data_IF_317609746874
#
_entry.id   IF_317609746874
#
_cell.length_a   1.000
_cell.length_b   1.000
_cell.length_c   1.000
_cell.angle_alpha   90.00
_cell.angle_beta   90.00
_cell.angle_gamma   90.00
#
_symmetry.space_group_name_H-M   'P 1'
#
loop_
_entity.id
_entity.type
_entity.pdbx_description
1 polymer ?
#
# COMPACT_ATOMS: atom_id res chain seq x y z
N UNK A 1 42.98 -31.06 -34.06
CA UNK A 1 42.95 -30.17 -33.60
C UNK A 1 41.17 -29.31 -33.24
N UNK A 2 40.98 -29.80 -32.25
CA UNK A 2 39.81 -29.34 -32.32
C UNK A 2 38.98 -28.36 -31.37
N UNK A 3 39.12 -26.90 -31.35
CA UNK A 3 38.80 -26.18 -30.58
C UNK A 3 37.07 -25.91 -30.30
N UNK A 4 36.85 -26.65 -29.28
CA UNK A 4 35.31 -26.15 -28.49
C UNK A 4 35.15 -24.84 -27.78
N UNK A 5 34.72 -24.47 -28.84
CA UNK A 5 34.16 -22.52 -27.88
C UNK A 5 32.98 -23.18 -26.87
N UNK A 6 33.22 -23.83 -25.81
CA UNK A 6 31.62 -23.55 -24.73
C UNK A 6 31.67 -21.69 -24.31
N UNK A 7 30.24 -21.40 -25.27
CA UNK A 7 29.42 -20.75 -24.91
C UNK A 7 29.01 -20.39 -22.99
N UNK A 8 29.22 -20.35 -22.08
CA UNK A 8 28.47 -19.79 -21.14
C UNK A 8 27.77 -18.80 -21.21
N UNK A 9 26.16 -19.40 -21.05
CA UNK A 9 24.91 -18.58 -21.30
C UNK A 9 24.56 -18.35 -19.73
N UNK A 10 25.42 -17.47 -18.97
CA UNK A 10 24.51 -17.87 -17.29
C UNK A 10 23.35 -16.88 -17.40
N UNK A 11 22.18 -17.13 -17.18
CA UNK A 11 20.85 -16.55 -17.09
C UNK A 11 21.14 -16.18 -15.97
N UNK A 12 20.99 -14.40 -15.89
CA UNK A 12 20.80 -13.53 -15.08
C UNK A 12 19.03 -13.61 -14.27
N UNK A 13 18.75 -15.01 -13.88
CA UNK A 13 17.49 -14.85 -12.97
C UNK A 13 17.54 -13.24 -12.16
N UNK A 14 16.89 -12.02 -12.19
CA UNK A 14 16.55 -11.21 -11.61
C UNK A 14 15.45 -11.85 -10.23
N UNK A 15 15.93 -11.52 -9.12
CA UNK A 15 15.66 -12.28 -7.87
C UNK A 15 14.72 -10.77 -7.79
N UNK A 16 13.67 -10.57 -7.87
CA UNK A 16 12.74 -9.53 -7.46
C UNK A 16 12.74 -9.65 -6.12
N UNK A 17 12.59 -9.01 -5.13
CA UNK A 17 12.64 -9.33 -3.46
C UNK A 17 11.30 -9.22 -3.55
N UNK A 18 10.57 -10.16 -2.39
CA UNK A 18 8.95 -9.98 -2.28
C UNK A 18 8.75 -8.89 -1.27
N UNK A 19 8.26 -7.92 -1.61
CA UNK A 19 8.07 -6.79 -0.63
C UNK A 19 6.71 -6.40 -1.15
N UNK A 20 5.43 -6.29 -0.65
CA UNK A 20 4.29 -5.14 -0.83
C UNK A 20 4.97 -3.78 -1.29
N UNK A 21 5.09 -3.55 -2.36
CA UNK A 21 5.54 -2.43 -2.69
C UNK A 21 3.97 -1.10 -2.31
N UNK A 22 4.61 -0.36 -1.31
CA UNK A 22 4.04 0.57 -0.26
C UNK A 22 4.32 1.98 -1.63
N UNK A 23 3.31 2.84 -2.36
CA UNK A 23 3.52 3.89 -2.55
C UNK A 23 3.35 4.80 -1.85
N UNK A 24 4.40 6.22 -1.63
CA UNK A 24 3.90 7.35 -0.70
C UNK A 24 3.63 8.39 -1.39
N UNK A 25 3.45 8.28 -2.64
CA UNK A 25 3.04 9.30 -3.46
C UNK A 25 1.82 9.02 -4.35
N UNK A 26 0.76 9.99 -4.38
CA UNK A 26 -0.58 9.53 -4.85
C UNK A 26 -0.38 9.95 -6.82
N UNK A 27 0.45 10.58 -7.21
CA UNK A 27 1.16 10.83 -8.59
C UNK A 27 1.38 9.42 -8.99
N UNK A 28 2.18 8.68 -8.15
CA UNK A 28 3.03 7.44 -8.57
C UNK A 28 1.54 6.17 -8.27
N UNK A 29 0.95 6.40 -7.46
CA UNK A 29 0.09 5.98 -6.86
C UNK A 29 -0.98 5.72 -7.95
N UNK A 30 -1.50 6.83 -8.64
CA UNK A 30 -2.11 7.08 -9.51
C UNK A 30 -1.95 6.51 -11.01
N UNK A 31 -0.43 6.61 -11.55
CA UNK A 31 -0.53 6.42 -12.73
C UNK A 31 0.14 4.88 -13.01
N UNK A 32 -0.14 3.71 -11.59
CA UNK A 32 0.14 2.33 -11.49
C UNK A 32 -1.76 1.87 -11.35
N UNK A 33 -2.35 2.78 -10.93
CA UNK A 33 -3.51 2.20 -10.68
C UNK A 33 -3.82 1.82 -12.64
N UNK A 34 -3.95 3.29 -13.12
CA UNK A 34 -4.16 3.55 -14.29
C UNK A 34 -3.42 2.73 -15.59
N UNK A 35 -2.60 2.45 -14.96
CA UNK A 35 -1.62 1.01 -16.42
C UNK A 35 -1.87 0.25 -15.69
N UNK A 36 -2.40 -0.31 -14.45
CA UNK A 36 -2.99 -1.94 -14.12
C UNK A 36 -4.36 -2.19 -14.08
N UNK A 37 -5.01 -1.13 -14.30
CA UNK A 37 -7.00 -0.89 -14.08
C UNK A 37 -6.98 -1.27 -12.58
N UNK A 38 -6.08 -1.25 -11.51
CA UNK A 38 -6.53 -1.50 -10.17
C UNK A 38 -6.71 -0.31 -9.52
N UNK A 39 -7.73 -0.42 -8.22
CA UNK A 39 -7.98 0.45 -7.45
C UNK A 39 -6.87 0.56 -6.00
N UNK A 40 -6.80 1.73 -5.89
CA UNK A 40 -6.03 2.53 -4.54
C UNK A 40 -6.65 1.93 -3.25
N UNK A 41 -5.65 1.34 -2.56
CA UNK A 41 -5.87 1.38 -1.37
C UNK A 41 -5.09 2.22 -0.17
N UNK A 42 -5.92 3.33 -0.10
CA UNK A 42 -5.37 4.90 0.66
C UNK A 42 -5.23 4.63 2.10
N UNK A 43 -3.97 4.17 3.10
CA UNK A 43 -4.01 3.81 4.16
C UNK A 43 -3.72 4.85 4.82
N UNK A 44 -4.40 5.87 5.79
CA UNK A 44 -4.05 6.79 6.59
C UNK A 44 -3.72 5.84 8.75
N UNK A 45 -2.51 5.96 9.02
CA UNK A 45 -1.91 5.89 9.96
C UNK A 45 -0.95 6.74 10.76
N UNK A 46 -0.37 6.05 11.82
CA UNK A 46 -0.09 6.46 12.63
C UNK A 46 1.02 5.36 13.35
N UNK A 47 1.86 4.69 12.61
CA UNK A 47 2.67 3.89 12.64
C UNK A 47 3.61 3.65 14.11
N UNK A 48 3.73 4.54 15.01
CA UNK A 48 4.11 4.14 15.89
C UNK A 48 3.43 4.78 17.92
N UNK A 49 2.36 5.12 17.32
CA UNK A 49 1.76 5.43 18.12
C UNK A 49 0.03 5.04 18.33
N UNK A 50 -0.69 4.96 17.29
CA UNK A 50 -1.96 4.36 16.71
C UNK A 50 -1.95 3.10 17.45
N UNK A 51 -2.56 2.52 17.97
CA UNK A 51 -2.33 1.28 18.46
C UNK A 51 -3.39 0.13 17.57
N UNK A 52 -4.67 0.58 17.27
CA UNK A 52 -5.01 0.21 15.87
C UNK A 52 -4.44 -0.13 15.07
N UNK A 53 -4.03 1.05 14.27
CA UNK A 53 -3.10 0.98 13.16
C UNK A 53 -2.04 -0.32 13.21
N UNK A 54 -1.30 -0.19 14.29
CA UNK A 54 -0.45 -1.52 14.45
C UNK A 54 -0.85 -2.97 14.40
N UNK A 55 -2.07 -2.52 14.95
CA UNK A 55 -2.81 -4.25 15.23
C UNK A 55 -3.45 -4.34 13.38
N UNK A 56 -3.83 -3.59 12.93
CA UNK A 56 -4.37 -3.81 11.28
C UNK A 56 -3.29 -4.49 10.92
N UNK A 57 -2.08 -3.34 10.86
CA UNK A 57 -1.11 -3.67 10.04
C UNK A 57 -0.28 -5.17 10.20
N UNK A 58 -0.43 -5.59 11.43
CA UNK A 58 -0.19 -7.08 11.60
C UNK A 58 -1.02 -8.06 11.27
N UNK A 59 -2.06 -7.71 11.70
CA UNK A 59 -3.19 -8.75 11.73
C UNK A 59 -3.84 -9.10 9.84
N UNK A 60 -3.62 -7.82 8.81
CA UNK A 60 -3.69 -7.97 7.96
C UNK A 60 -2.46 -7.58 6.96
N UNK A 61 -2.31 -6.29 6.80
CA UNK A 61 -0.91 -5.87 5.57
C UNK A 61 0.06 -6.37 5.67
N UNK A 62 1.03 -7.43 6.98
CA UNK A 62 1.95 -7.60 7.19
C UNK A 62 2.19 -9.13 6.81
N UNK A 63 0.41 -9.92 6.59
CA UNK A 63 0.22 -10.90 6.73
C UNK A 63 0.66 -11.32 5.00
N UNK A 64 1.04 -12.73 4.70
CA UNK A 64 1.60 -13.06 3.08
C UNK A 64 0.59 -13.54 2.57
N UNK A 65 -0.92 -13.81 3.07
CA UNK A 65 -2.32 -14.04 2.09
C UNK A 65 -2.26 -12.40 1.87
N UNK A 66 -2.36 -11.41 2.60
CA UNK A 66 -2.50 -10.57 2.11
C UNK A 66 -1.39 -9.87 0.69
N UNK A 67 -0.33 -9.56 1.28
CA UNK A 67 0.33 -9.04 0.39
C UNK A 67 0.46 -10.21 -1.47
N UNK A 68 0.21 -11.06 -0.81
CA UNK A 68 0.25 -12.11 -2.44
C UNK A 68 -1.03 -11.50 -3.42
N UNK A 69 -1.97 -11.31 -2.35
CA UNK A 69 -3.56 -11.08 -3.18
C UNK A 69 -3.45 -9.35 -3.67
N UNK A 70 -2.90 -8.47 -2.82
CA UNK A 70 -2.79 -6.99 -3.04
C UNK A 70 -2.00 -6.60 -4.07
N UNK A 71 -0.50 -7.76 -4.66
CA UNK A 71 -0.12 -7.31 -5.41
C UNK A 71 -0.80 -7.99 -6.89
N UNK A 72 -1.48 -8.26 -6.80
CA UNK A 72 -2.36 -8.39 -8.43
C UNK A 72 -3.91 -7.28 -8.38
N UNK A 73 -4.48 -7.26 -7.27
CA UNK A 73 -5.51 -6.55 -7.08
C UNK A 73 -5.61 -5.18 -6.92
N UNK A 74 -4.48 -4.47 -6.07
CA UNK A 74 -4.38 -3.16 -5.34
C UNK A 74 -3.45 -2.69 -5.77
N UNK A 75 -3.21 -1.08 -6.02
CA UNK A 75 -2.09 -0.26 -5.67
C UNK A 75 -2.29 0.09 -4.16
N UNK A 76 -1.48 0.26 -3.63
CA UNK A 76 -1.35 0.62 -2.15
C UNK A 76 -0.45 1.32 -2.03
N UNK A 77 -1.12 2.73 -1.23
CA UNK A 77 -0.58 3.93 -0.95
C UNK A 77 -1.27 3.86 0.35
N UNK A 78 0.51 4.89 1.19
CA UNK A 78 0.40 4.68 2.80
C UNK A 78 0.61 6.46 2.64
N UNK A 79 0.21 7.25 3.73
CA UNK A 79 -0.09 8.17 4.33
C UNK A 79 0.25 7.90 5.99
N UNK A 80 1.67 7.94 6.45
CA UNK A 80 1.87 7.98 7.63
C UNK A 80 2.16 9.41 8.52
N UNK A 81 1.46 9.11 10.04
CA UNK A 81 1.77 10.22 10.80
C UNK A 81 2.70 10.10 12.04
N UNK A 82 3.69 9.70 11.72
CA UNK A 82 4.72 9.31 12.93
C UNK A 82 4.96 10.69 13.99
N UNK A 83 4.94 10.09 15.39
CA UNK A 83 4.94 11.11 16.37
C UNK A 83 6.37 10.91 16.92
N UNK A 84 7.46 9.72 17.17
CA UNK A 84 8.38 9.92 17.51
C UNK A 84 9.76 10.26 16.49
N UNK A 85 10.04 11.56 17.39
CA UNK A 85 11.53 12.31 16.52
C UNK A 85 11.82 11.24 15.64
N UNK A 86 12.18 10.61 16.22
CA UNK A 86 13.53 8.81 14.78
C UNK A 86 12.84 8.32 13.98
N UNK A 87 11.17 8.41 13.76
CA UNK A 87 10.76 8.22 13.01
C UNK A 87 9.73 9.36 11.66
N UNK A 88 10.35 10.67 12.37
CA UNK A 88 9.74 11.57 11.50
C UNK A 88 10.32 11.79 10.13
N UNK A 89 9.08 12.21 9.47
CA UNK A 89 9.18 11.68 8.03
C UNK A 89 10.24 13.59 6.98
N UNK A 90 10.83 13.56 6.49
CA UNK A 90 10.77 14.69 5.47
C UNK A 90 9.30 15.42 5.27
N UNK A 91 10.07 16.97 5.48
CA UNK A 91 8.87 17.74 5.23
C UNK A 91 7.99 17.73 4.38
N UNK A 92 8.87 17.33 3.43
CA UNK A 92 7.95 17.37 1.56
C UNK A 92 7.08 15.59 1.67
N UNK A 93 7.57 14.72 2.25
CA UNK A 93 6.88 13.78 2.08
C UNK A 93 5.34 14.12 3.30
N UNK A 94 5.56 14.53 4.87
CA UNK A 94 5.02 15.07 5.29
C UNK A 94 3.40 15.71 4.94
N UNK A 95 4.01 16.69 4.24
CA UNK A 95 2.75 17.77 3.28
C UNK A 95 2.28 17.40 2.92
N UNK A 96 2.59 16.08 1.77
CA UNK A 96 2.19 14.83 1.11
C UNK A 96 1.09 14.17 1.33
N UNK A 97 1.45 14.34 2.86
CA UNK A 97 0.30 13.30 3.60
C UNK A 97 -0.92 14.18 4.07
N UNK A 98 0.05 15.21 4.29
CA UNK A 98 -1.23 15.89 4.87
C UNK A 98 -2.33 16.77 3.66
N UNK A 99 -1.70 17.06 2.81
CA UNK A 99 -2.54 17.33 1.98
C UNK A 99 -3.62 16.04 1.18
N UNK A 100 -3.56 14.83 1.61
CA UNK A 100 -4.22 13.56 1.30
C UNK A 100 -5.21 13.14 2.37
N UNK A 101 -4.47 13.75 3.90
CA UNK A 101 -5.63 13.95 4.53
C UNK A 101 -6.88 14.93 4.72
N UNK A 102 -6.10 16.41 4.00
CA UNK A 102 -7.14 17.33 3.63
C UNK A 102 -8.30 17.11 3.23
N UNK A 103 -8.05 16.53 2.09
CA UNK A 103 -9.01 15.86 0.99
C UNK A 103 -9.87 14.49 1.23
N UNK A 104 -8.84 13.83 2.08
CA UNK A 104 -9.95 12.08 2.44
C UNK A 104 -9.67 11.66 3.89
N UNK A 105 -9.39 12.54 4.60
CA UNK A 105 -9.14 12.18 6.05
C UNK A 105 -9.73 13.09 6.96
N UNK A 106 -10.53 14.53 6.67
CA UNK A 106 -10.64 15.69 7.58
C UNK A 106 -10.81 15.49 9.16
N UNK A 107 -11.17 14.44 9.49
CA UNK A 107 -11.71 14.08 10.72
C UNK A 107 -10.79 13.84 11.76
N UNK A 108 -9.06 13.53 11.04
CA UNK A 108 -8.02 12.15 11.45
C UNK A 108 -8.22 11.44 12.14
N UNK A 109 -8.84 10.61 11.45
CA UNK A 109 -9.61 9.38 11.73
C UNK A 109 -7.93 8.68 11.62
N UNK A 110 -7.56 7.18 12.58
CA UNK A 110 -6.62 6.48 12.54
C UNK A 110 -7.21 4.73 13.23
N UNK A 111 -6.99 4.19 12.51
CA UNK A 111 -6.62 3.89 11.32
C UNK A 111 -7.69 4.04 9.87
N UNK A 112 -7.59 4.49 8.56
CA UNK A 112 -8.35 5.07 8.17
C UNK A 112 -8.22 4.65 6.88
N UNK A 113 -9.32 4.00 5.74
CA UNK A 113 -8.55 3.56 4.63
C UNK A 113 -9.78 3.39 3.74
N UNK A 114 -9.08 3.97 2.49
CA UNK A 114 -10.22 4.60 1.65
C UNK A 114 -9.43 3.72 0.19
N UNK A 115 -11.01 2.97 -0.36
CA UNK A 115 -10.64 2.63 -1.91
C UNK A 115 -11.46 3.40 -2.58
N UNK A 116 -10.56 3.94 -3.66
CA UNK A 116 -10.82 4.70 -4.64
C UNK A 116 -10.43 4.32 -6.27
N UNK A 117 -11.04 4.69 -7.39
CA UNK A 117 -9.94 4.90 -8.54
C UNK A 117 -8.85 5.36 -8.75
N UNK A 118 -8.14 5.53 -9.83
CA UNK A 118 -6.80 6.14 -10.54
C UNK A 118 -7.41 7.54 -10.89
N UNK A 119 -8.52 7.64 -10.68
CA UNK A 119 -8.83 9.16 -10.96
C UNK A 119 -9.08 10.27 -9.39
N UNK A 120 -9.30 9.22 -8.09
CA UNK A 120 -9.33 9.40 -6.78
C UNK A 120 -10.98 9.60 -6.33
N UNK A 121 -11.87 9.25 -7.30
CA UNK A 121 -13.14 9.12 -7.23
C UNK A 121 -13.36 7.44 -5.77
N UNK A 122 -13.49 8.20 -5.08
CA UNK A 122 -13.95 7.24 -3.64
C UNK A 122 -15.24 5.94 -3.63
N UNK A 123 -14.82 5.04 -4.17
CA UNK A 123 -15.65 3.64 -3.65
C UNK A 123 -15.98 3.72 -2.43
N UNK A 124 -15.19 3.42 -1.48
CA UNK A 124 -16.03 3.01 -0.23
C UNK A 124 -14.76 3.61 0.85
N UNK A 125 -14.97 3.64 2.29
CA UNK A 125 -14.30 4.07 3.40
C UNK A 125 -14.32 2.82 4.58
N UNK A 126 -13.68 2.43 4.97
CA UNK A 126 -13.26 1.32 6.30
C UNK A 126 -12.61 2.11 7.41
N UNK A 127 -12.53 1.01 8.38
CA UNK A 127 -11.25 1.38 9.18
C UNK A 127 -10.68 0.10 9.91
N UNK A 128 -9.64 -0.27 10.88
CA UNK A 128 -9.95 -1.40 12.02
C UNK A 128 -10.96 -2.17 12.37
N UNK A 129 -11.06 -3.25 11.72
CA UNK A 129 -12.34 -4.51 12.33
C UNK A 129 -11.57 -5.65 12.51
N UNK A 130 -11.98 -6.07 13.73
CA UNK A 130 -11.45 -7.37 14.16
C UNK A 130 -11.92 -8.68 12.92
N UNK A 131 -10.59 -8.23 11.91
CA UNK A 131 -11.33 -9.17 10.91
C UNK A 131 -9.81 -9.78 10.31
N UNK A 132 -9.84 -11.39 9.57
CA UNK A 132 -8.82 -11.72 9.39
C UNK A 132 -8.15 -11.47 7.87
N UNK A 133 -7.22 -11.48 7.50
CA UNK A 133 -6.91 -11.07 6.19
C UNK A 133 -7.92 -11.58 5.22
N UNK A 134 -8.51 -12.63 5.28
CA UNK A 134 -9.27 -12.87 4.00
C UNK A 134 -10.77 -11.86 3.88
N UNK A 135 -10.96 -11.78 5.42
CA UNK A 135 -12.68 -10.99 5.49
C UNK A 135 -12.13 -9.24 5.41
N UNK A 136 -11.07 -9.12 5.77
CA UNK A 136 -10.84 -7.84 5.41
C UNK A 136 -10.65 -7.45 3.92
N UNK A 137 -9.50 -8.48 2.89
CA UNK A 137 -9.73 -8.66 1.38
C UNK A 137 -11.37 -7.93 0.96
N UNK A 138 -12.28 -9.05 1.79
CA UNK A 138 -13.46 -9.21 0.68
C UNK A 138 -13.81 -8.14 1.59
N UNK A 139 -14.05 -7.29 2.62
CA UNK A 139 -14.38 -6.04 2.47
C UNK A 139 -13.70 -5.17 1.90
N UNK A 140 -12.97 -4.86 1.69
CA UNK A 140 -12.12 -3.72 0.48
C UNK A 140 -12.73 -3.64 -0.82
N UNK A 141 -12.96 -5.28 -1.14
CA UNK A 141 -13.61 -5.87 -2.74
C UNK A 141 -15.14 -5.42 -2.43
N UNK A 142 -16.02 -5.64 -1.70
CA UNK A 142 -17.06 -4.71 -1.47
C UNK A 142 -17.11 -3.70 -1.81
N UNK A 143 -16.56 -3.19 -2.21
CA UNK A 143 -16.70 -1.26 -2.30
C UNK A 143 -16.49 -1.00 -3.90
N UNK A 144 -15.66 -2.09 -4.57
CA UNK A 144 -14.82 -2.13 -5.95
C UNK A 144 -16.37 -2.21 -6.74
N UNK A 145 -16.56 -1.81 -7.87
CA UNK A 145 -17.69 -2.07 -8.61
C UNK A 145 -17.39 -2.25 -10.26
#
# INVERSE_FOLDING_TARGET
MKNILIVLFTVLSINSSFAQEWQSDITTARKLAKANDLPIILVFQGSDWCAPCIKLDRAVWATDEFKAYAKEHYVMLQADFPRRKSNALPEEQLNKNKALAEKYNRNGVFPFVVVMNAEGEVYGETSYKKLSPKEYMHELNSFIK
#
